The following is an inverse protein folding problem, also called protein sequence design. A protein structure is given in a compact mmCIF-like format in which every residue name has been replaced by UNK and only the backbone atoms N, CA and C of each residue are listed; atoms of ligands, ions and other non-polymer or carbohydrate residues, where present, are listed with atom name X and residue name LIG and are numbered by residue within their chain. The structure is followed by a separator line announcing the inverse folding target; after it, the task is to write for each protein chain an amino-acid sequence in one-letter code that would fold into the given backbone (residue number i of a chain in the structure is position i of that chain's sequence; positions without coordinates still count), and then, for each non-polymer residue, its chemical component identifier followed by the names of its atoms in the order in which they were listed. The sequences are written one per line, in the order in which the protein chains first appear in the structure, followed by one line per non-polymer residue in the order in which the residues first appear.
data_IF_445564745482
#
_entry.id   IF_445564745482
#
_cell.length_a   1.000
_cell.length_b   1.000
_cell.length_c   1.000
_cell.angle_alpha   90.00
_cell.angle_beta   90.00
_cell.angle_gamma   90.00
#
_symmetry.space_group_name_H-M   'P 1'
#
loop_
_entity.id
_entity.type
_entity.pdbx_description
1 polymer ?
#
# COMPACT_ATOMS: atom_id res chain seq x y z
N UNK A 1 25.88 -3.51 2.18
CA UNK A 1 26.54 -3.13 3.31
C UNK A 1 25.98 -2.13 4.23
N UNK A 2 25.31 -2.36 5.56
CA UNK A 2 25.27 -1.89 6.36
C UNK A 2 26.30 -0.79 7.04
N UNK A 3 26.51 0.45 7.08
CA UNK A 3 27.84 1.34 7.63
C UNK A 3 26.90 2.22 8.74
N UNK A 4 27.91 2.28 9.52
CA UNK A 4 27.55 3.16 10.57
C UNK A 4 26.55 4.41 10.70
N UNK A 5 26.78 4.95 9.53
CA UNK A 5 25.82 6.09 8.84
C UNK A 5 24.41 5.78 8.30
N UNK A 6 24.99 4.57 7.78
CA UNK A 6 23.12 3.81 6.77
C UNK A 6 22.44 3.98 7.98
N UNK A 7 22.80 3.51 9.19
CA UNK A 7 22.21 2.78 10.47
C UNK A 7 21.48 4.16 11.37
N UNK A 8 22.14 4.88 11.24
CA UNK A 8 22.05 6.65 12.01
C UNK A 8 20.61 6.83 11.23
N UNK A 9 20.93 7.17 10.27
CA UNK A 9 20.33 7.39 8.58
C UNK A 9 18.48 6.84 8.90
N UNK A 10 18.67 5.21 8.87
CA UNK A 10 17.66 4.56 9.28
C UNK A 10 16.97 4.10 10.29
N UNK A 11 17.60 4.70 11.54
CA UNK A 11 17.45 4.44 12.80
C UNK A 11 16.03 5.05 12.82
N UNK A 12 14.98 3.96 13.95
CA UNK A 12 13.32 4.38 13.43
C UNK A 12 13.25 4.48 15.27
N UNK A 13 14.90 4.16 16.29
CA UNK A 13 14.31 4.11 17.92
C UNK A 13 13.71 5.20 18.77
N UNK A 14 13.47 6.43 17.60
CA UNK A 14 13.10 7.80 17.98
C UNK A 14 11.92 8.24 17.72
N UNK A 15 10.83 6.95 17.49
CA UNK A 15 9.92 7.34 16.94
C UNK A 15 9.34 6.41 18.18
N UNK A 16 7.59 6.35 18.36
CA UNK A 16 6.74 5.91 18.98
C UNK A 16 6.29 4.27 18.76
N UNK A 17 6.45 4.05 16.80
CA UNK A 17 6.45 2.63 16.31
C UNK A 17 7.51 2.94 15.78
N UNK A 18 8.26 2.25 14.74
CA UNK A 18 9.22 1.90 13.83
C UNK A 18 8.64 1.86 12.32
N UNK A 19 6.70 1.79 12.04
CA UNK A 19 6.10 2.21 10.90
C UNK A 19 5.87 3.59 10.77
N UNK A 20 5.75 4.94 12.06
CA UNK A 20 5.60 5.96 12.22
C UNK A 20 6.43 6.17 10.84
N UNK A 21 5.79 7.22 10.36
CA UNK A 21 6.38 8.73 9.55
C UNK A 21 7.88 9.68 9.93
N UNK A 22 8.91 9.65 9.50
CA UNK A 22 10.05 10.50 9.70
C UNK A 22 9.48 11.94 9.65
N UNK A 23 9.97 13.39 9.57
CA UNK A 23 9.24 14.56 9.34
C UNK A 23 9.30 14.27 7.48
N UNK A 24 10.68 14.05 7.73
CA UNK A 24 11.15 13.81 5.70
C UNK A 24 10.21 13.02 4.71
N UNK A 25 9.58 11.93 5.67
CA UNK A 25 8.88 11.37 4.93
C UNK A 25 7.65 11.34 4.51
N UNK A 26 7.12 12.01 5.71
CA UNK A 26 5.61 12.95 5.83
C UNK A 26 6.18 14.51 4.94
N UNK A 27 6.70 15.02 4.79
CA UNK A 27 6.77 16.49 3.21
C UNK A 27 6.52 15.97 2.07
N UNK A 28 7.01 14.38 1.93
CA UNK A 28 6.50 13.62 0.71
C UNK A 28 5.38 13.14 0.45
N UNK A 29 4.30 12.54 2.09
CA UNK A 29 3.19 12.09 1.16
C UNK A 29 2.20 13.46 1.42
N UNK A 30 2.45 14.02 2.07
CA UNK A 30 1.39 14.94 2.58
C UNK A 30 0.86 15.75 1.77
N UNK A 31 1.55 16.68 0.53
CA UNK A 31 1.03 16.99 -0.76
C UNK A 31 0.23 15.72 -2.01
N UNK A 32 0.71 14.33 -1.68
CA UNK A 32 -0.41 14.04 -2.10
C UNK A 32 -1.95 13.03 -1.97
N UNK A 33 -1.94 13.88 -0.61
CA UNK A 33 -3.25 13.24 0.40
C UNK A 33 -4.34 14.90 -0.08
N UNK A 34 -5.36 14.25 -0.22
CA UNK A 34 -6.60 15.34 -0.87
C UNK A 34 -7.02 15.91 -0.36
N UNK A 35 -7.66 17.48 -0.27
CA UNK A 35 -7.57 18.24 0.88
C UNK A 35 -8.94 18.02 1.00
N UNK A 36 -9.63 18.53 2.69
CA UNK A 36 -11.16 18.61 3.22
C UNK A 36 -11.96 18.46 1.71
N UNK A 37 -13.16 17.94 2.23
CA UNK A 37 -14.68 18.07 0.88
C UNK A 37 -14.94 19.83 1.15
N UNK A 38 -15.16 20.07 0.38
CA UNK A 38 -15.91 21.80 0.44
C UNK A 38 -17.26 21.36 1.00
N UNK A 39 -17.89 21.96 2.18
CA UNK A 39 -18.82 21.57 2.65
C UNK A 39 -18.83 20.56 4.03
N UNK A 40 -20.17 20.06 4.76
CA UNK A 40 -20.04 19.18 5.89
C UNK A 40 -19.21 19.60 6.54
N UNK A 41 -19.12 18.21 7.67
CA UNK A 41 -17.99 18.69 8.77
C UNK A 41 -17.00 18.70 8.46
N UNK A 42 -16.51 20.05 9.09
CA UNK A 42 -14.89 19.97 8.96
C UNK A 42 -13.64 18.99 9.23
N UNK A 43 -12.95 18.34 9.02
CA UNK A 43 -12.02 17.72 8.81
C UNK A 43 -10.98 18.12 10.46
N UNK A 44 -11.61 17.35 11.39
CA UNK A 44 -10.49 17.22 12.98
C UNK A 44 -9.65 16.48 13.09
N UNK A 45 -9.39 15.82 12.37
CA UNK A 45 -8.67 14.59 12.27
C UNK A 45 -7.19 14.97 11.79
N UNK A 46 -5.82 13.94 12.70
CA UNK A 46 -4.16 14.65 12.20
C UNK A 46 -4.02 13.67 10.87
N UNK A 47 -3.89 13.85 9.58
CA UNK A 47 -3.75 13.13 8.49
C UNK A 47 -2.04 12.22 8.84
N UNK A 48 -1.78 12.85 9.13
CA UNK A 48 -0.59 12.07 9.28
C UNK A 48 -0.38 11.13 10.95
N UNK A 49 -1.11 11.28 11.90
CA UNK A 49 -1.64 10.10 12.38
C UNK A 49 -2.48 8.94 11.42
N UNK A 50 -3.34 9.46 10.64
CA UNK A 50 -4.02 8.62 10.04
C UNK A 50 -2.81 7.40 9.38
N UNK A 51 -2.45 7.90 8.23
CA UNK A 51 -0.60 7.50 7.94
C UNK A 51 -0.24 6.40 8.88
N UNK A 52 0.44 6.81 10.12
CA UNK A 52 1.02 6.35 10.78
C UNK A 52 0.35 4.81 11.08
N UNK A 53 -1.10 5.30 11.63
CA UNK A 53 -2.00 4.10 11.62
C UNK A 53 -2.02 2.77 10.65
N UNK A 54 -1.98 3.38 9.14
CA UNK A 54 -2.38 2.72 8.06
C UNK A 54 -0.72 1.73 8.02
N UNK A 55 0.29 2.08 8.09
CA UNK A 55 1.73 1.73 8.07
C UNK A 55 1.70 0.64 9.08
N UNK A 56 1.18 1.21 10.19
CA UNK A 56 1.52 -0.07 11.36
C UNK A 56 0.36 -0.93 11.20
N UNK A 57 -0.32 -1.23 10.44
CA UNK A 57 -1.25 -2.07 10.40
C UNK A 57 -1.04 -3.01 8.97
N UNK A 58 -0.36 -2.31 8.46
CA UNK A 58 0.64 -2.89 7.10
C UNK A 58 2.15 -4.13 7.29
N UNK A 59 2.70 -2.92 8.07
CA UNK A 59 4.31 -3.28 8.97
C UNK A 59 3.78 -4.24 10.14
N UNK A 60 3.02 -4.62 10.79
CA UNK A 60 2.56 -5.92 11.82
C UNK A 60 1.71 -6.74 11.34
N UNK A 61 0.81 -6.32 9.77
CA UNK A 61 -0.29 -7.35 9.84
C UNK A 61 -1.23 -7.26 10.59
N UNK A 62 -1.28 -7.03 11.87
CA UNK A 62 -2.53 -6.78 12.73
C UNK A 62 -3.82 -6.88 12.31
N UNK A 63 -5.14 -7.35 13.14
CA UNK A 63 -6.26 -6.83 12.72
C UNK A 63 -6.85 -5.94 12.84
N UNK A 64 -7.63 -5.06 12.40
CA UNK A 64 -8.11 -3.60 12.44
C UNK A 64 -8.40 -3.15 14.32
N UNK A 65 -9.30 -4.35 15.02
CA UNK A 65 -9.50 -4.48 16.22
C UNK A 65 -8.19 -4.29 17.53
N UNK A 66 -6.82 -4.56 17.04
CA UNK A 66 -5.94 -4.99 17.85
C UNK A 66 -5.15 -3.60 17.84
N UNK A 67 -5.33 -2.49 16.49
CA UNK A 67 -4.28 -1.18 16.70
C UNK A 67 -4.33 -0.86 17.86
N UNK A 68 -3.38 -0.14 18.45
CA UNK A 68 -3.09 0.39 19.67
C UNK A 68 -4.09 1.53 19.80
N UNK A 69 -3.97 1.97 21.42
CA UNK A 69 -5.55 3.06 21.42
C UNK A 69 -4.60 4.57 21.08
N UNK A 70 -3.30 4.27 21.22
CA UNK A 70 -2.92 5.94 21.12
C UNK A 70 -2.59 6.46 19.41
N UNK A 71 -2.76 5.12 18.84
CA UNK A 71 -3.53 5.83 17.18
C UNK A 71 -4.55 5.73 16.52
N UNK A 72 -5.44 6.50 16.33
CA UNK A 72 -6.58 6.43 15.59
C UNK A 72 -7.73 5.86 15.91
N UNK A 73 -8.99 5.79 16.26
CA UNK A 73 -9.73 4.85 16.46
C UNK A 73 -9.94 3.98 15.32
N UNK A 74 -9.76 2.68 15.43
CA UNK A 74 -9.85 1.60 14.07
C UNK A 74 -11.11 1.99 13.09
N UNK A 75 -12.20 2.38 13.14
CA UNK A 75 -13.15 2.83 12.43
C UNK A 75 -12.44 4.51 11.61
N UNK A 76 -12.15 5.15 12.46
CA UNK A 76 -11.66 5.92 11.34
C UNK A 76 -10.57 5.98 10.74
N UNK A 77 -9.53 4.93 10.71
CA UNK A 77 -8.65 4.52 10.35
C UNK A 77 -9.23 3.70 8.67
N UNK A 78 -9.95 2.88 9.39
CA UNK A 78 -10.87 1.64 8.07
C UNK A 78 -11.38 2.74 7.10
N UNK A 79 -12.16 3.82 7.29
CA UNK A 79 -13.26 4.82 6.78
C UNK A 79 -11.67 5.77 5.49
N UNK A 80 -10.59 6.25 6.27
CA UNK A 80 -9.92 6.30 5.32
C UNK A 80 -8.90 5.79 4.16
N UNK A 81 -8.82 4.23 4.79
CA UNK A 81 -8.45 3.44 3.92
C UNK A 81 -9.52 3.05 2.73
N UNK A 82 -10.78 3.08 3.17
CA UNK A 82 -11.80 3.05 2.09
C UNK A 82 -11.83 3.63 1.14
N UNK A 83 -11.70 5.29 1.69
CA UNK A 83 -11.72 6.41 1.09
C UNK A 83 -10.92 6.56 0.34
N UNK A 84 -9.52 5.96 0.21
CA UNK A 84 -7.99 6.82 -0.05
C UNK A 84 -8.25 4.96 -1.07
N UNK A 85 -8.38 4.71 -0.63
CA UNK A 85 -8.52 3.05 -1.87
C UNK A 85 -9.63 3.20 -2.99
N UNK A 86 -10.74 3.84 -2.93
CA UNK A 86 -11.58 3.69 -3.82
C UNK A 86 -10.97 5.51 -4.78
N UNK A 87 -10.64 6.35 -3.71
CA UNK A 87 -10.07 7.68 -4.76
C UNK A 87 -8.97 7.72 -5.52
N UNK A 88 -8.27 6.36 -5.29
CA UNK A 88 -7.17 5.97 -5.68
C UNK A 88 -5.95 6.85 -5.46
N UNK A 89 -6.04 7.55 -4.27
CA UNK A 89 -5.07 8.48 -3.15
C UNK A 89 -3.84 6.95 -2.55
N UNK A 90 -3.89 5.93 -2.35
CA UNK A 90 -3.27 4.81 -1.78
C UNK A 90 -2.45 4.51 -3.22
N UNK A 91 -2.81 4.21 -4.66
CA UNK A 91 -2.28 4.23 -5.25
C UNK A 91 -1.24 5.57 -5.84
N UNK A 92 -1.77 6.33 -5.44
CA UNK A 92 -0.61 7.69 -6.57
C UNK A 92 0.59 8.05 -4.88
N UNK A 93 0.13 7.63 -3.66
CA UNK A 93 1.17 7.56 -2.41
C UNK A 93 2.72 6.42 -2.86
N UNK A 94 1.50 5.10 -3.37
CA UNK A 94 2.24 4.17 -3.99
C UNK A 94 3.37 4.53 -4.67
N UNK A 95 2.91 4.84 -5.38
CA UNK A 95 3.36 4.82 -6.88
C UNK A 95 4.78 6.35 -6.45
N UNK A 96 4.07 7.39 -6.02
CA UNK A 96 5.35 8.20 -5.86
C UNK A 96 6.67 7.72 -5.62
N UNK A 97 5.80 7.05 -4.02
CA UNK A 97 7.40 6.75 -3.22
C UNK A 97 7.89 5.39 -3.74
N UNK A 98 7.37 4.32 -4.64
CA UNK A 98 7.88 3.51 -5.55
C UNK A 98 8.65 4.43 -6.54
N UNK A 99 8.63 5.10 -7.22
CA UNK A 99 9.65 6.18 -8.12
C UNK A 99 10.75 6.59 -7.43
N UNK A 100 10.26 7.22 -6.33
CA UNK A 100 11.74 7.94 -5.67
C UNK A 100 12.37 7.05 -5.08
N UNK A 101 12.08 5.72 -4.60
CA UNK A 101 13.17 4.56 -3.67
C UNK A 101 14.02 4.21 -4.88
N UNK A 102 13.19 4.18 -5.84
CA UNK A 102 14.22 3.57 -7.10
C UNK A 102 15.17 4.24 -7.99
N UNK A 103 15.15 5.82 -8.24
CA UNK A 103 15.57 7.09 -8.29
C UNK A 103 16.96 6.79 -7.17
N UNK A 104 16.60 6.98 -5.71
CA UNK A 104 17.58 6.82 -4.99
C UNK A 104 18.34 5.73 -4.85
N UNK A 105 18.18 4.49 -5.62
CA UNK A 105 18.83 3.51 -5.57
C UNK A 105 19.66 3.40 -7.20
N UNK A 106 19.32 4.62 -8.06
CA UNK A 106 20.33 4.83 -9.01
C UNK A 106 19.63 3.86 -10.19
N UNK A 107 18.32 3.62 -10.34
CA UNK A 107 17.58 2.95 -11.16
C UNK A 107 16.24 4.13 -11.87
N UNK A 108 16.03 3.72 -12.77
CA UNK A 108 14.98 4.14 -13.64
C UNK A 108 13.27 4.14 -12.75
N UNK A 109 13.06 4.94 -13.39
CA UNK A 109 11.58 5.20 -12.26
C UNK A 109 10.42 4.27 -12.59
N UNK A 110 10.49 3.36 -14.28
CA UNK A 110 9.86 2.91 -14.59
C UNK A 110 10.57 1.57 -15.07
N UNK A 111 9.97 0.07 -14.47
CA UNK A 111 10.98 -1.15 -14.54
C UNK A 111 10.97 -1.25 -15.90
N UNK A 112 12.17 -1.91 -16.88
CA UNK A 112 12.12 -2.58 -17.73
C UNK A 112 12.34 -3.84 -18.15
N UNK A 113 12.08 -4.69 -17.27
CA UNK A 113 11.80 -6.04 -16.75
C UNK A 113 10.68 -6.49 -15.22
N UNK A 114 9.81 -7.21 -15.47
CA UNK A 114 9.11 -8.10 -13.99
C UNK A 114 9.39 -8.97 -14.38
N UNK A 115 9.62 -10.17 -13.18
CA UNK A 115 9.26 -11.56 -12.80
C UNK A 115 8.56 -11.59 -12.02
N UNK A 116 7.78 -12.54 -12.87
CA UNK A 116 6.02 -13.03 -12.21
C UNK A 116 6.38 -14.65 -11.76
N UNK A 117 6.16 -14.73 -10.67
CA UNK A 117 6.21 -16.45 -9.81
C UNK A 117 5.05 -16.53 -10.10
N UNK A 118 4.83 -17.90 -11.08
CA UNK A 118 3.40 -18.61 -11.27
C UNK A 118 3.28 -19.33 -10.17
N UNK A 119 4.12 -19.76 -9.40
CA UNK A 119 4.01 -20.85 -8.93
C UNK A 119 2.32 -21.20 -8.18
N UNK A 120 1.47 -22.17 -7.99
CA UNK A 120 0.23 -22.24 -7.59
C UNK A 120 0.19 -22.69 -5.99
N UNK A 121 -0.02 -21.55 -5.08
CA UNK A 121 -0.56 -21.87 -4.13
C UNK A 121 -1.31 -22.96 -3.53
N UNK A 122 -1.24 -23.72 -2.65
CA UNK A 122 -2.11 -24.53 -2.25
C UNK A 122 -3.23 -23.79 -1.20
N UNK A 123 -4.49 -24.27 -1.93
CA UNK A 123 -5.02 -23.30 -0.82
C UNK A 123 -5.45 -23.87 0.36
N UNK A 124 -5.34 -23.66 1.41
CA UNK A 124 -5.99 -24.49 2.89
C UNK A 124 -7.18 -24.85 2.40
N UNK A 125 -7.63 -26.17 2.98
CA UNK A 125 -8.82 -27.12 2.69
C UNK A 125 -9.87 -26.68 3.63
N UNK A 126 -9.72 -25.27 3.87
CA UNK A 126 -11.30 -24.71 4.40
C UNK A 126 -11.72 -23.69 3.18
N UNK A 127 -10.83 -23.20 2.44
CA UNK A 127 -10.90 -22.58 0.65
C UNK A 127 -12.05 -23.02 -0.09
N UNK A 128 -13.26 -23.01 0.05
CA UNK A 128 -13.96 -24.50 -0.62
C UNK A 128 -13.70 -24.24 -2.19
N UNK A 129 -13.43 -25.67 -2.83
CA UNK A 129 -13.15 -25.79 -4.35
C UNK A 129 -14.03 -24.71 -5.64
N UNK A 130 -14.88 -23.76 -5.12
CA UNK A 130 -15.88 -23.03 -5.73
C UNK A 130 -15.07 -21.44 -5.95
N UNK A 131 -14.07 -21.49 -4.87
CA UNK A 131 -12.81 -19.81 -4.95
C UNK A 131 -12.00 -20.36 -5.86
N UNK A 132 -11.30 -21.79 -6.04
CA UNK A 132 -10.42 -22.06 -6.83
C UNK A 132 -11.08 -21.96 -8.41
N UNK A 133 -12.43 -22.83 -8.78
CA UNK A 133 -12.35 -22.49 -10.28
C UNK A 133 -12.63 -21.05 -10.47
N UNK A 134 -13.45 -19.89 -9.70
CA UNK A 134 -13.73 -18.35 -10.27
C UNK A 134 -12.09 -17.79 -10.52
N UNK A 135 -10.73 -18.01 -9.95
CA UNK A 135 -9.28 -17.45 -10.29
C UNK A 135 -9.23 -18.57 -11.70
N UNK A 136 -8.91 -19.47 -11.72
CA UNK A 136 -8.35 -20.16 -13.19
C UNK A 136 -9.34 -20.16 -13.87
N UNK A 137 -11.00 -19.56 -14.26
CA UNK A 137 -11.73 -19.38 -15.00
C UNK A 137 -11.42 -18.03 -15.65
N UNK A 138 -11.22 -16.88 -14.66
CA UNK A 138 -10.38 -15.33 -15.05
C UNK A 138 -9.36 -15.66 -15.89
N UNK A 139 -8.76 -16.19 -15.30
CA UNK A 139 -7.00 -16.24 -15.49
C UNK A 139 -7.10 -17.03 -17.08
N UNK A 140 -7.93 -17.65 -17.78
CA UNK A 140 -8.33 -18.41 -18.80
C UNK A 140 -8.87 -17.51 -19.81
N UNK A 141 -10.34 -17.09 -19.20
CA UNK A 141 -10.81 -15.66 -20.35
C UNK A 141 -9.74 -14.80 -20.61
N UNK A 142 -8.86 -14.34 -19.44
CA UNK A 142 -8.23 -13.30 -20.03
C UNK A 142 -6.83 -13.59 -20.95
N UNK A 143 -6.53 -14.45 -20.82
CA UNK A 143 -5.82 -15.25 -22.19
C UNK A 143 -6.76 -15.69 -23.50
N UNK A 144 -7.62 -15.99 -23.59
CA UNK A 144 -8.56 -16.20 -25.13
C UNK A 144 -8.57 -14.97 -25.30
N UNK A 145 -9.33 -13.90 -24.78
CA UNK A 145 -9.52 -12.42 -24.83
C UNK A 145 -7.95 -11.53 -25.50
N UNK A 146 -6.42 -12.04 -25.25
CA UNK A 146 -5.33 -11.51 -25.63
C UNK A 146 -5.51 -12.12 -26.84
N UNK A 147 -5.32 -13.71 -26.99
CA UNK A 147 -5.20 -14.28 -28.42
C UNK A 147 -6.32 -14.08 -29.16
N UNK A 148 -6.88 -13.48 -29.44
CA UNK A 148 -8.37 -13.12 -30.15
C UNK A 148 -7.82 -11.70 -30.73
N UNK A 149 -7.38 -11.02 -29.67
CA UNK A 149 -7.00 -9.27 -30.25
C UNK A 149 -5.49 -9.66 -30.80
N UNK A 150 -4.65 -10.41 -30.77
CA UNK A 150 -3.57 -10.30 -31.94
C UNK A 150 -3.96 -11.27 -33.38
N UNK A 151 -5.29 -11.83 -33.32
CA UNK A 151 -5.22 -12.75 -34.88
C UNK A 151 -6.12 -11.83 -35.47
N UNK A 152 -6.45 -10.38 -35.08
CA UNK A 152 -7.12 -9.34 -35.80
C UNK A 152 -6.04 -8.31 -36.68
N UNK A 153 -4.50 -8.63 -37.24
CA UNK A 153 -3.87 -7.66 -36.92
C UNK A 153 -3.51 -8.51 -39.09
#
# INVERSE_FOLDING_TARGET
MWTTENREKYARDKLRYPSDLTDAEWEHIAPLIPPAKRGGRKRSVDLREIVNGLMYVLSTGCQWRYVPKDLPPRSTLFDYFDLWNWDGTLTRIHHALYVKCREAMGREASPTACVIDSQSVKSAEKGGVASIRTATTRAKRSRERSAISSSIR
#
